data_IF_161708899314
#
_entry.id   IF_161708899314
#
_cell.length_a   1.000
_cell.length_b   1.000
_cell.length_c   1.000
_cell.angle_alpha   90.00
_cell.angle_beta   90.00
_cell.angle_gamma   90.00
#
_symmetry.space_group_name_H-M   'P 1'
#
loop_
_entity.id
_entity.type
_entity.pdbx_description
1 polymer ?
#
# COMPACT_ATOMS: atom_id res chain seq x y z
N UNK A 1 -17.54 -3.13 -20.48
CA UNK A 1 -16.85 -3.89 -21.45
C UNK A 1 -16.62 -3.83 -22.37
N UNK A 2 -17.35 -3.11 -23.83
CA UNK A 2 -16.74 -2.61 -24.82
C UNK A 2 -16.01 -1.09 -24.56
N UNK A 3 -16.36 -0.87 -23.93
CA UNK A 3 -15.28 0.68 -23.38
C UNK A 3 -14.05 0.50 -23.17
N UNK A 4 -13.64 -0.76 -22.25
CA UNK A 4 -12.44 -1.41 -21.74
C UNK A 4 -11.86 -1.78 -22.53
N UNK A 5 -12.52 -2.69 -23.40
CA UNK A 5 -12.04 -3.46 -24.99
C UNK A 5 -11.89 -2.02 -26.01
N UNK A 6 -12.21 -1.21 -26.21
CA UNK A 6 -12.07 -0.15 -26.97
C UNK A 6 -10.40 0.48 -26.25
N UNK A 7 -10.44 0.46 -24.53
CA UNK A 7 -9.34 1.42 -24.56
C UNK A 7 -8.27 0.34 -24.47
N UNK A 8 -8.33 -0.59 -24.27
CA UNK A 8 -7.04 -1.90 -24.50
C UNK A 8 -6.53 -1.66 -25.54
N UNK A 9 -7.43 -1.32 -26.70
CA UNK A 9 -6.63 -1.81 -27.97
C UNK A 9 -6.44 0.08 -28.62
N UNK A 10 -6.76 1.05 -28.25
CA UNK A 10 -6.79 2.32 -28.61
C UNK A 10 -5.80 2.61 -27.94
N UNK A 11 -5.10 2.45 -26.47
CA UNK A 11 -4.33 3.07 -25.47
C UNK A 11 -2.61 2.33 -25.98
N UNK A 12 -2.18 3.83 -26.25
CA UNK A 12 -0.21 3.01 -26.80
C UNK A 12 0.20 3.79 -25.47
N UNK A 13 1.48 3.00 -25.22
CA UNK A 13 2.04 2.69 -24.37
C UNK A 13 3.48 4.55 -24.61
N UNK A 14 3.93 4.58 -24.17
CA UNK A 14 4.90 5.91 -24.09
C UNK A 14 6.13 5.79 -25.41
N UNK A 15 6.03 4.63 -25.87
CA UNK A 15 6.78 4.10 -27.07
C UNK A 15 5.99 3.99 -28.39
N UNK A 16 4.45 4.38 -28.46
CA UNK A 16 3.65 4.39 -29.31
C UNK A 16 2.84 2.65 -30.01
N UNK A 17 3.30 2.01 -28.91
CA UNK A 17 2.82 0.25 -29.04
C UNK A 17 1.36 0.28 -28.58
N UNK A 18 0.53 -1.32 -29.28
CA UNK A 18 -0.68 -1.03 -28.37
C UNK A 18 -0.50 -1.40 -27.27
N UNK A 19 -1.24 -1.85 -26.10
CA UNK A 19 -1.28 -2.81 -25.06
C UNK A 19 -1.80 -4.16 -25.93
N UNK A 20 -2.52 -4.38 -26.68
CA UNK A 20 -3.04 -5.72 -27.25
C UNK A 20 -2.74 -5.25 -28.56
N UNK A 21 -2.04 -6.33 -29.29
CA UNK A 21 -2.12 -6.28 -30.42
C UNK A 21 -2.85 -7.61 -30.56
N UNK A 22 -3.25 -7.66 -31.92
CA UNK A 22 -4.30 -8.56 -32.34
C UNK A 22 -3.91 -9.29 -33.60
N UNK A 23 -2.25 -8.92 -33.98
CA UNK A 23 -1.81 -9.80 -35.39
C UNK A 23 -0.10 -9.27 -35.11
N UNK A 24 0.85 -9.90 -34.92
CA UNK A 24 0.18 -11.25 -33.57
C UNK A 24 -0.50 -10.81 -32.90
N UNK A 25 -1.14 -12.04 -31.82
CA UNK A 25 -1.70 -11.58 -31.05
C UNK A 25 -0.79 -11.83 -29.18
N UNK A 26 -1.00 -10.50 -29.34
CA UNK A 26 0.46 -10.08 -28.22
C UNK A 26 -0.26 -9.56 -26.69
N UNK A 27 -0.26 -10.30 -25.60
CA UNK A 27 -0.64 -9.36 -24.56
C UNK A 27 0.99 -8.56 -24.04
N UNK A 28 1.12 -7.34 -24.40
CA UNK A 28 2.17 -6.42 -24.02
C UNK A 28 2.16 -6.52 -22.43
N UNK A 29 2.59 -7.42 -20.98
CA UNK A 29 2.94 -7.07 -19.72
C UNK A 29 3.70 -6.23 -19.85
N UNK A 30 3.45 -4.69 -19.60
CA UNK A 30 3.92 -3.84 -19.31
C UNK A 30 4.57 -3.53 -17.57
N UNK A 31 4.87 -3.14 -17.08
CA UNK A 31 4.37 -2.59 -15.27
C UNK A 31 3.37 -3.30 -15.07
N UNK A 32 3.00 -4.36 -14.04
CA UNK A 32 2.24 -4.45 -13.95
C UNK A 32 1.37 -3.15 -12.55
N UNK A 33 1.88 -2.16 -12.78
CA UNK A 33 1.33 -0.69 -12.23
C UNK A 33 1.24 -1.04 -10.21
N UNK A 34 0.86 -0.06 -9.71
CA UNK A 34 0.79 -0.47 -8.33
C UNK A 34 -0.32 -1.48 -7.92
N UNK A 35 -1.32 -1.44 -8.57
CA UNK A 35 -2.21 -2.19 -8.36
C UNK A 35 -1.85 -3.49 -8.70
N UNK A 36 -1.22 -4.15 -9.53
CA UNK A 36 -0.27 -5.28 -9.25
C UNK A 36 0.79 -5.68 -8.09
N UNK A 37 1.27 -4.75 -8.10
CA UNK A 37 2.41 -4.59 -6.87
C UNK A 37 1.80 -4.68 -5.00
N UNK A 38 0.58 -4.23 -5.20
CA UNK A 38 -0.57 -4.53 -4.28
C UNK A 38 -0.97 -6.11 -4.06
N UNK A 39 -1.78 -6.62 -5.07
CA UNK A 39 -2.03 -7.70 -5.52
C UNK A 39 -1.26 -8.61 -5.28
N UNK A 40 0.06 -8.93 -5.44
CA UNK A 40 1.18 -9.70 -5.36
C UNK A 40 1.59 -9.71 -3.89
N UNK A 41 1.26 -8.80 -2.98
CA UNK A 41 1.72 -8.47 -1.90
C UNK A 41 0.81 -8.89 -0.96
N UNK A 42 -0.39 -8.63 -1.91
CA UNK A 42 -2.08 -9.31 -0.59
C UNK A 42 -1.96 -10.73 -0.88
N UNK A 43 -1.90 -11.18 -2.16
CA UNK A 43 -1.44 -12.66 -2.48
C UNK A 43 -0.61 -13.45 -1.00
N UNK A 44 0.82 -13.04 -1.42
CA UNK A 44 1.84 -13.26 -0.04
C UNK A 44 1.58 -13.17 1.15
N UNK A 45 0.84 -12.06 1.66
CA UNK A 45 -0.15 -11.51 3.11
C UNK A 45 -0.78 -12.73 3.55
N UNK A 46 -1.67 -12.88 2.34
CA UNK A 46 -3.00 -13.64 2.83
C UNK A 46 -2.44 -15.46 2.84
N UNK A 47 -1.58 -15.95 2.10
CA UNK A 47 -1.04 -17.09 2.08
C UNK A 47 -0.49 -17.17 3.31
N UNK A 48 0.59 -16.21 3.51
CA UNK A 48 1.30 -16.26 5.19
C UNK A 48 0.10 -16.61 6.33
N UNK A 49 -0.80 -15.74 6.31
CA UNK A 49 -2.19 -15.54 7.39
C UNK A 49 -2.94 -17.09 7.37
N UNK A 50 -2.85 -17.15 6.44
CA UNK A 50 -3.90 -18.70 6.16
C UNK A 50 -2.87 -19.75 6.54
N UNK A 51 -1.63 -19.60 6.67
CA UNK A 51 -0.62 -20.65 7.18
C UNK A 51 -0.42 -20.90 8.54
N UNK A 52 0.25 -19.40 8.86
CA UNK A 52 0.11 -19.25 10.87
C UNK A 52 -0.81 -18.56 11.28
N UNK A 53 -1.81 -18.44 10.95
CA UNK A 53 -2.91 -17.76 11.19
C UNK A 53 -2.42 -16.52 12.38
N UNK A 54 -2.86 -16.71 13.80
CA UNK A 54 -2.47 -15.57 14.77
C UNK A 54 -1.43 -16.29 15.53
N UNK A 55 -0.44 -17.15 14.73
CA UNK A 55 0.96 -16.81 15.82
C UNK A 55 1.92 -15.75 15.29
N UNK A 56 1.78 -15.00 16.25
CA UNK A 56 2.65 -13.29 16.41
C UNK A 56 4.07 -14.39 15.89
N UNK A 57 4.32 -15.07 16.29
CA UNK A 57 6.14 -15.47 16.32
C UNK A 57 6.41 -15.77 14.96
N UNK A 58 5.53 -16.74 14.55
CA UNK A 58 5.26 -17.34 12.84
C UNK A 58 5.17 -15.61 11.94
N UNK A 59 4.54 -14.98 12.21
CA UNK A 59 3.80 -14.25 10.73
C UNK A 59 5.42 -13.45 11.51
N UNK A 60 6.34 -12.94 12.42
CA UNK A 60 7.20 -11.90 12.88
C UNK A 60 8.41 -12.56 11.62
N UNK A 61 8.48 -13.99 12.44
CA UNK A 61 9.49 -14.90 11.29
C UNK A 61 9.55 -14.48 10.03
N UNK A 62 8.00 -14.61 9.47
CA UNK A 62 7.88 -14.66 8.01
C UNK A 62 7.94 -13.31 7.56
N UNK A 63 8.03 -12.29 8.18
CA UNK A 63 8.08 -10.72 7.67
C UNK A 63 9.57 -10.13 7.65
N UNK A 64 10.06 -11.16 8.80
CA UNK A 64 11.74 -11.10 8.40
C UNK A 64 12.50 -11.78 7.05
N UNK A 65 11.93 -13.33 6.99
CA UNK A 65 12.30 -13.65 6.12
C UNK A 65 11.91 -13.14 4.36
N UNK A 66 10.57 -12.86 4.47
CA UNK A 66 10.24 -12.00 3.18
C UNK A 66 11.35 -10.66 2.90
N UNK A 67 11.59 -10.03 3.78
CA UNK A 67 12.82 -8.62 3.95
C UNK A 67 13.96 -9.56 3.42
N UNK A 68 14.69 -10.62 4.10
CA UNK A 68 16.13 -11.38 3.39
C UNK A 68 15.64 -12.03 2.05
N UNK A 69 14.66 -11.90 1.30
CA UNK A 69 14.36 -11.81 -0.23
C UNK A 69 15.07 -10.79 -0.60
N UNK A 70 14.58 -9.46 -0.39
CA UNK A 70 15.82 -8.14 -1.05
C UNK A 70 17.05 -8.90 -1.09
N UNK A 71 18.02 -8.57 -0.25
CA UNK A 71 19.20 -9.09 -0.48
C UNK A 71 19.66 -10.38 -1.18
N UNK A 72 18.75 -11.06 -0.89
CA UNK A 72 19.88 -12.87 -1.91
C UNK A 72 18.89 -12.06 -3.23
N UNK A 73 18.17 -10.97 -3.72
CA UNK A 73 17.58 -11.05 -4.81
C UNK A 73 19.19 -10.11 -5.90
N UNK A 74 19.28 -9.50 -4.82
CA UNK A 74 20.33 -8.24 -5.20
C UNK A 74 21.89 -8.89 -5.51
N UNK A 75 21.28 -9.78 -4.73
CA UNK A 75 23.18 -11.17 -4.83
C UNK A 75 22.70 -11.97 -6.32
N UNK A 76 21.93 -12.06 -7.02
CA UNK A 76 21.28 -12.69 -8.03
C UNK A 76 21.14 -13.96 -7.88
N UNK A 77 20.65 -14.13 -6.31
CA UNK A 77 20.20 -15.64 -6.25
C UNK A 77 19.01 -16.21 -6.95
N UNK A 78 18.26 -14.85 -7.13
CA UNK A 78 17.06 -16.06 -7.67
C UNK A 78 16.93 -15.93 -9.30
N UNK A 79 18.15 -15.56 -9.91
CA UNK A 79 18.19 -14.94 -11.77
C UNK A 79 18.15 -16.67 -12.20
N UNK A 80 18.21 -17.53 -12.02
CA UNK A 80 17.70 -18.70 -12.66
C UNK A 80 16.01 -19.69 -12.17
N UNK A 81 15.36 -18.84 -11.35
CA UNK A 81 14.46 -18.95 -11.02
C UNK A 81 13.06 -18.12 -12.32
N UNK A 82 12.30 -18.82 -12.53
CA UNK A 82 11.58 -18.99 -13.73
C UNK A 82 10.69 -17.91 -13.23
N UNK A 83 10.10 -17.62 -12.34
CA UNK A 83 9.51 -16.68 -11.62
C UNK A 83 9.92 -15.54 -11.33
N UNK A 84 11.31 -15.47 -11.27
CA UNK A 84 12.09 -14.45 -11.52
C UNK A 84 11.92 -13.31 -12.65
N UNK A 85 11.61 -13.87 -13.70
CA UNK A 85 11.40 -12.95 -15.03
C UNK A 85 10.04 -12.46 -15.41
N UNK A 86 8.90 -12.86 -14.66
CA UNK A 86 7.55 -12.14 -14.31
C UNK A 86 7.07 -11.22 -13.32
N UNK A 87 7.79 -11.21 -11.96
CA UNK A 87 7.58 -10.87 -10.81
C UNK A 87 8.80 -10.41 -10.09
N UNK A 88 9.56 -9.20 -9.70
CA UNK A 88 10.50 -9.03 -8.38
C UNK A 88 10.12 -9.51 -7.41
N UNK A 89 11.03 -10.63 -7.42
CA UNK A 89 11.10 -11.37 -6.00
C UNK A 89 11.70 -10.63 -5.07
N UNK A 90 12.72 -9.92 -4.71
CA UNK A 90 13.02 -9.07 -3.43
C UNK A 90 12.32 -8.21 -3.30
N UNK A 91 11.63 -7.32 -4.54
CA UNK A 91 10.97 -5.92 -4.19
C UNK A 91 9.27 -6.51 -3.81
N UNK A 92 8.84 -7.18 -4.82
CA UNK A 92 6.91 -7.47 -4.53
C UNK A 92 6.91 -8.46 -3.56
N UNK A 93 7.57 -9.97 -4.43
CA UNK A 93 7.16 -10.65 -3.11
C UNK A 93 7.86 -10.86 -1.86
N UNK A 94 9.12 -9.96 -1.66
CA UNK A 94 9.73 -9.99 -0.67
C UNK A 94 9.12 -8.48 0.21
N UNK A 95 10.16 -7.55 -0.03
CA UNK A 95 9.77 -6.19 0.80
C UNK A 95 8.56 -5.63 0.74
N UNK A 96 7.69 -6.02 -0.64
CA UNK A 96 6.48 -5.10 -0.25
C UNK A 96 5.53 -6.41 0.38
N UNK A 97 5.73 -7.72 0.53
CA UNK A 97 4.66 -8.45 0.90
C UNK A 97 5.28 -8.65 2.64
N UNK A 98 6.34 -7.97 2.81
CA UNK A 98 6.69 -8.01 4.13
C UNK A 98 6.22 -7.09 4.66
N UNK A 99 6.02 -5.57 4.02
CA UNK A 99 4.75 -4.36 4.56
C UNK A 99 3.48 -4.90 5.23
N UNK A 100 2.82 -5.88 3.80
CA UNK A 100 1.41 -6.39 4.40
C UNK A 100 1.24 -7.47 5.48
N UNK A 101 2.62 -8.33 5.59
CA UNK A 101 2.57 -9.25 6.64
C UNK A 101 2.08 -8.80 8.02
N UNK A 102 3.78 -7.70 7.99
CA UNK A 102 3.46 -6.97 9.28
C UNK A 102 2.15 -6.11 9.51
N UNK A 103 1.23 -5.43 8.38
CA UNK A 103 0.28 -5.15 8.58
C UNK A 103 -0.54 -6.33 9.12
N UNK A 104 -1.07 -7.43 8.90
CA UNK A 104 -1.36 -8.44 9.53
C UNK A 104 -0.90 -8.80 10.76
N UNK A 105 0.42 -8.71 11.15
CA UNK A 105 0.80 -8.97 12.44
C UNK A 105 -0.08 -8.38 13.41
N UNK A 106 0.27 -6.89 13.44
CA UNK A 106 -0.64 -5.64 13.88
C UNK A 106 -2.35 -6.34 14.17
N UNK A 107 -3.15 -6.48 13.06
CA UNK A 107 -4.10 -6.50 13.19
C UNK A 107 -4.47 -7.22 13.64
N UNK A 108 -3.76 -8.92 13.63
CA UNK A 108 -4.16 -10.01 14.57
C UNK A 108 -3.37 -9.84 16.00
N UNK A 109 -2.63 -8.85 16.69
CA UNK A 109 -2.32 -8.71 18.13
C UNK A 109 -3.63 -7.38 18.17
N UNK A 110 -4.23 -6.97 17.22
CA UNK A 110 -5.21 -5.88 17.78
C UNK A 110 -6.56 -7.08 18.44
N UNK A 111 -7.25 -7.71 17.20
CA UNK A 111 -8.14 -8.57 17.54
C UNK A 111 -7.96 -9.82 19.02
N UNK A 112 -6.63 -10.09 19.20
CA UNK A 112 -6.41 -10.78 20.24
C UNK A 112 -6.49 -10.37 21.52
N UNK A 113 -6.31 -8.99 21.74
CA UNK A 113 -6.17 -8.24 22.67
C UNK A 113 -7.34 -7.31 23.45
N UNK A 114 -8.51 -7.71 22.48
CA UNK A 114 -9.88 -7.07 22.53
C UNK A 114 -9.92 -7.45 23.72
N UNK A 115 -10.29 -6.27 24.87
CA UNK A 115 -10.66 -6.59 26.40
C UNK A 115 -9.55 -6.95 27.43
N UNK A 116 -7.81 -6.61 26.66
CA UNK A 116 -6.96 -7.12 27.73
C UNK A 116 -6.79 -5.29 27.81
N UNK A 117 -5.83 -5.34 29.31
CA UNK A 117 -5.55 -3.97 29.60
C UNK A 117 -4.42 -3.11 28.57
N UNK A 118 -4.59 -1.93 28.22
CA UNK A 118 -4.33 -1.26 27.42
C UNK A 118 -2.84 -1.19 27.11
N UNK A 119 -2.20 -1.41 28.62
CA UNK A 119 -0.86 -1.39 28.61
C UNK A 119 0.19 -3.03 27.71
N UNK A 120 -0.23 -3.80 27.59
CA UNK A 120 -0.32 -4.82 27.01
C UNK A 120 -0.42 -4.68 25.28
N UNK A 121 -1.15 -4.07 24.79
CA UNK A 121 -1.51 -3.70 23.68
C UNK A 121 -0.54 -2.78 22.92
N UNK A 122 -0.08 -1.63 24.23
CA UNK A 122 0.50 -0.69 23.57
C UNK A 122 2.19 -1.03 23.69
N UNK A 123 2.92 -2.12 24.40
CA UNK A 123 3.74 -2.72 24.62
C UNK A 123 4.24 -3.22 23.24
N UNK A 124 3.60 -4.44 23.22
CA UNK A 124 4.02 -4.66 22.16
C UNK A 124 4.36 -3.86 20.62
N UNK A 125 3.08 -2.97 20.28
CA UNK A 125 3.21 -2.30 19.20
C UNK A 125 4.36 -1.35 19.01
N UNK A 126 4.60 -0.68 20.62
CA UNK A 126 5.44 0.33 20.63
C UNK A 126 7.14 -0.79 20.70
N UNK A 127 7.39 -2.01 20.91
CA UNK A 127 8.53 -2.70 20.78
C UNK A 127 8.41 -3.26 19.19
N UNK A 128 7.33 -3.20 18.44
CA UNK A 128 7.45 -3.61 16.74
C UNK A 128 8.06 -2.10 16.20
N UNK A 129 7.28 -0.97 16.69
CA UNK A 129 8.11 0.03 16.10
C UNK A 129 9.27 0.11 16.70
N UNK A 130 10.15 0.25 17.33
CA UNK A 130 11.07 -0.05 18.31
C UNK A 130 12.24 -1.39 17.03
N UNK A 131 11.80 -2.04 17.13
CA UNK A 131 12.30 -3.01 15.86
C UNK A 131 12.29 -2.73 14.40
N UNK A 132 11.30 -2.45 14.01
CA UNK A 132 11.19 -1.45 12.47
C UNK A 132 12.15 -0.34 12.64
N UNK A 133 12.26 0.67 13.36
CA UNK A 133 13.17 1.64 13.59
C UNK A 133 14.62 0.95 13.63
N UNK A 134 14.84 0.35 14.64
CA UNK A 134 16.17 -0.51 14.72
C UNK A 134 16.85 -0.37 12.97
N UNK A 135 15.90 -1.62 12.80
CA UNK A 135 15.98 -2.11 11.37
C UNK A 135 16.32 -1.48 10.44
N UNK A 136 15.23 -0.54 10.05
CA UNK A 136 15.26 0.67 8.88
C UNK A 136 16.94 1.27 9.69
N UNK A 137 17.23 1.45 10.06
CA UNK A 137 18.58 2.50 10.70
C UNK A 137 19.78 1.52 10.09
N UNK A 138 20.02 0.35 10.90
CA UNK A 138 20.58 -0.47 10.37
C UNK A 138 21.01 -0.75 8.52
N UNK A 139 19.60 -1.13 8.00
CA UNK A 139 19.72 -1.40 6.90
C UNK A 139 19.66 0.04 5.62
N UNK A 140 19.54 0.87 6.53
CA UNK A 140 19.50 2.33 5.99
C UNK A 140 21.14 3.03 5.32
N UNK A 141 22.14 2.02 5.76
CA UNK A 141 23.45 2.59 5.31
C UNK A 141 24.17 1.62 3.99
N UNK A 142 23.50 0.20 4.12
CA UNK A 142 23.51 -0.85 3.14
C UNK A 142 22.55 -0.34 1.44
N UNK A 143 21.31 -0.26 1.46
CA UNK A 143 20.67 -0.14 0.50
C UNK A 143 19.73 0.96 -0.01
N UNK A 144 19.98 2.09 1.79
CA UNK A 144 19.05 3.43 1.34
C UNK A 144 17.80 3.36 1.56
N UNK A 145 16.99 4.44 1.47
CA UNK A 145 15.76 4.88 1.34
C UNK A 145 15.14 4.89 0.47
N UNK A 146 14.73 3.97 -0.27
CA UNK A 146 13.91 4.28 -1.52
C UNK A 146 12.76 3.83 -2.00
N UNK A 147 11.55 4.40 -2.26
CA UNK A 147 9.68 3.59 -2.49
C UNK A 147 9.73 3.37 -3.29
N UNK A 148 10.23 3.91 -4.69
CA UNK A 148 10.52 2.88 -5.93
C UNK A 148 10.96 1.92 -5.93
N UNK A 149 12.27 1.56 -5.18
CA UNK A 149 13.22 0.36 -5.21
C UNK A 149 12.46 -0.79 -4.37
N UNK A 150 11.43 -0.35 -3.32
CA UNK A 150 11.20 -1.27 -2.23
C UNK A 150 12.37 -1.18 -1.29
N UNK A 151 13.10 -0.27 -1.55
CA UNK A 151 13.75 -0.71 -0.36
C UNK A 151 13.68 -1.19 1.13
N UNK A 152 14.43 -2.51 1.76
CA UNK A 152 13.98 -2.67 3.02
C UNK A 152 14.25 -1.76 4.29
N UNK A 153 14.58 -0.61 4.22
CA UNK A 153 14.65 0.41 4.94
C UNK A 153 13.86 1.04 4.89
N UNK A 154 12.92 1.70 3.90
CA UNK A 154 12.20 2.24 3.70
C UNK A 154 10.73 1.65 4.23
N UNK A 155 10.79 0.48 3.88
CA UNK A 155 9.89 -0.56 4.00
C UNK A 155 9.31 -0.35 5.44
N UNK A 156 10.43 -1.03 6.12
CA UNK A 156 10.72 -1.03 7.54
C UNK A 156 10.37 0.55 8.24
N UNK A 157 10.23 1.94 7.74
CA UNK A 157 9.75 2.72 8.23
C UNK A 157 8.80 3.40 8.02
N UNK A 158 7.96 2.58 6.78
CA UNK A 158 6.12 2.73 6.50
C UNK A 158 5.88 1.32 7.82
N UNK A 159 6.31 0.20 7.98
CA UNK A 159 5.61 -0.37 8.92
C UNK A 159 5.65 0.25 10.55
N UNK A 160 6.76 1.02 10.65
CA UNK A 160 7.26 1.92 11.55
C UNK A 160 6.16 3.16 11.77
N UNK A 161 5.83 3.69 10.96
CA UNK A 161 4.36 4.95 10.80
C UNK A 161 3.18 4.34 10.67
N UNK A 162 3.17 2.91 10.51
CA UNK A 162 1.77 2.21 10.68
C UNK A 162 1.26 2.07 11.77
N UNK A 163 2.79 1.66 12.68
CA UNK A 163 2.44 1.25 13.94
C UNK A 163 2.07 2.29 14.92
N UNK A 164 3.01 3.91 14.53
CA UNK A 164 2.52 4.53 15.30
C UNK A 164 0.91 4.98 14.81
N UNK A 165 0.46 5.34 13.96
CA UNK A 165 -0.95 5.49 13.11
C UNK A 165 -1.72 4.51 14.17
N UNK A 166 -1.49 3.62 14.29
CA UNK A 166 -2.26 2.51 14.96
C UNK A 166 -2.43 2.95 16.30
N UNK A 167 -1.25 3.27 17.20
CA UNK A 167 -1.24 3.90 18.58
C UNK A 167 -2.50 5.36 18.65
N UNK A 168 -2.13 6.38 17.63
CA UNK A 168 -2.80 7.23 17.54
C UNK A 168 -4.41 7.10 17.52
N UNK A 169 -4.62 6.44 16.63
CA UNK A 169 -5.91 5.90 16.82
C UNK A 169 -6.58 5.00 17.51
N UNK A 170 -5.81 4.12 18.18
CA UNK A 170 -6.34 3.31 19.25
C UNK A 170 -7.36 4.56 20.44
N UNK A 171 -5.56 5.45 20.83
CA UNK A 171 -5.42 6.68 22.11
C UNK A 171 -7.01 7.14 21.40
N UNK A 172 -7.42 8.04 20.25
CA UNK A 172 -8.45 8.58 19.95
C UNK A 172 -9.53 7.84 20.17
N UNK A 173 -9.56 6.45 19.80
CA UNK A 173 -11.19 5.95 20.07
C UNK A 173 -11.32 5.81 21.29
N UNK A 174 -10.19 5.29 22.45
CA UNK A 174 -10.53 4.96 24.18
C UNK A 174 -10.85 6.60 24.19
N UNK A 175 -10.38 7.68 24.20
CA UNK A 175 -10.39 8.95 25.03
C UNK A 175 -11.47 9.71 24.52
N UNK A 176 -11.91 9.78 23.25
CA UNK A 176 -13.04 10.00 22.76
C UNK A 176 -13.59 9.70 21.81
N UNK A 177 -15.32 9.24 21.94
CA UNK A 177 -15.92 8.47 20.80
C UNK A 177 -15.59 9.31 20.19
N UNK A 178 -14.95 9.34 19.09
CA UNK A 178 -14.80 10.29 17.54
C UNK A 178 -15.98 9.89 16.67
N UNK A 179 -16.76 9.02 16.80
CA UNK A 179 -17.96 8.28 16.25
C UNK A 179 -18.16 9.16 15.32
N UNK A 180 -18.19 10.43 14.69
CA UNK A 180 -18.48 11.61 13.76
C UNK A 180 -17.51 11.60 13.19
N UNK A 181 -16.21 11.98 13.66
CA UNK A 181 -15.05 11.95 12.31
C UNK A 181 -14.64 10.77 12.02
N UNK A 182 -14.33 9.91 12.87
CA UNK A 182 -14.07 8.01 12.31
C UNK A 182 -14.98 7.65 11.53
N UNK A 183 -16.12 7.98 10.94
CA UNK A 183 -17.31 7.24 11.00
C UNK A 183 -16.74 7.11 9.01
N UNK A 184 -16.56 8.55 8.28
CA UNK A 184 -16.46 8.84 7.51
C UNK A 184 -15.07 7.75 6.44
N UNK A 185 -14.30 7.85 7.97
CA UNK A 185 -13.28 7.08 7.84
C UNK A 185 -13.00 6.12 7.70
N UNK A 186 -13.99 5.47 8.32
CA UNK A 186 -14.35 3.77 8.30
C UNK A 186 -14.67 3.47 7.21
N UNK A 187 -16.25 4.25 6.66
CA UNK A 187 -16.69 4.13 5.35
C UNK A 187 -15.95 4.09 4.23
N UNK A 188 -15.02 5.07 4.22
CA UNK A 188 -13.90 5.26 2.61
C UNK A 188 -12.90 3.42 3.21
N UNK A 189 -12.39 3.66 4.39
CA UNK A 189 -11.31 1.86 4.51
C UNK A 189 -12.63 0.76 4.31
N UNK A 190 -13.37 1.09 4.20
CA UNK A 190 -14.01 -0.38 3.94
C UNK A 190 -13.64 -1.02 2.10
N UNK A 191 -13.35 0.67 1.37
CA UNK A 191 -13.25 0.24 0.15
C UNK A 191 -11.98 0.70 -0.40
N UNK A 192 -10.79 0.62 0.56
CA UNK A 192 -9.65 1.61 -0.19
C UNK A 192 -9.40 0.95 -1.50
N UNK A 193 -9.38 0.27 -2.26
CA UNK A 193 -9.39 0.19 -4.07
C UNK A 193 -10.18 1.00 -4.94
N UNK A 194 -11.36 1.60 -3.72
CA UNK A 194 -12.30 2.82 -4.40
C UNK A 194 -11.64 4.13 -4.40
N UNK A 195 -11.13 4.58 -3.28
CA UNK A 195 -10.22 5.50 -2.87
C UNK A 195 -9.07 5.00 -3.40
N UNK A 196 -7.79 4.69 -3.67
CA UNK A 196 -7.08 3.98 -4.55
C UNK A 196 -7.03 4.83 -6.28
N UNK A 197 -8.19 4.12 -6.56
CA UNK A 197 -8.63 4.79 -8.33
C UNK A 197 -9.16 5.96 -8.66
N UNK A 198 -9.89 6.19 -7.53
CA UNK A 198 -10.43 7.73 -7.03
C UNK A 198 -8.85 8.62 -7.74
N UNK A 199 -7.92 8.50 -6.53
CA UNK A 199 -6.58 9.05 -6.37
C UNK A 199 -6.17 9.21 -7.74
N UNK A 200 -5.98 7.94 -8.29
CA UNK A 200 -5.55 7.54 -10.04
C UNK A 200 -5.75 8.46 -10.55
N UNK A 201 -7.45 8.31 -11.02
CA UNK A 201 -7.97 9.59 -11.78
C UNK A 201 -7.92 10.28 -11.62
N UNK A 202 -7.65 11.29 -10.32
CA UNK A 202 -7.58 12.39 -10.01
C UNK A 202 -6.97 13.45 -10.92
N UNK A 203 -5.62 13.27 -11.03
CA UNK A 203 -5.14 14.37 -11.49
C UNK A 203 -5.61 14.12 -13.28
N UNK A 204 -5.82 12.95 -14.08
CA UNK A 204 -6.35 13.08 -15.04
C UNK A 204 -7.90 13.75 -15.42
N UNK A 205 -8.70 13.89 -14.22
CA UNK A 205 -9.98 14.62 -14.11
C UNK A 205 -9.74 15.91 -14.06
N UNK A 206 -8.21 16.41 -13.11
CA UNK A 206 -7.98 18.37 -13.22
C UNK A 206 -7.95 18.26 -14.48
N UNK A 207 -6.89 17.98 -15.28
CA UNK A 207 -6.19 18.31 -17.33
C UNK A 207 -7.72 18.23 -18.24
N UNK A 208 -8.57 17.09 -17.09
CA UNK A 208 -9.91 17.42 -18.57
C UNK A 208 -10.50 18.28 -18.51
N UNK A 209 -10.61 18.75 -17.09
CA UNK A 209 -11.56 20.14 -16.42
C UNK A 209 -10.73 21.71 -16.48
N UNK A 210 -9.22 21.17 -17.07
CA UNK A 210 -8.65 22.32 -17.47
C UNK A 210 -7.89 23.11 -16.51
N UNK A 211 -8.63 22.88 -15.52
CA UNK A 211 -7.99 23.24 -13.85
C UNK A 211 -5.98 22.79 -13.48
N UNK A 212 -5.69 22.58 -14.53
CA UNK A 212 -4.37 22.29 -14.57
C UNK A 212 -3.26 23.32 -13.61
N UNK A 213 -3.22 24.55 -14.53
CA UNK A 213 -2.75 25.46 -13.61
C UNK A 213 -3.21 26.12 -12.57
N UNK A 214 -4.65 26.11 -11.85
CA UNK A 214 -4.69 26.38 -10.95
C UNK A 214 -3.99 25.32 -9.94
N UNK A 215 -4.45 24.32 -10.04
CA UNK A 215 -3.94 23.38 -9.56
C UNK A 215 -2.67 23.25 -8.76
N UNK A 216 -1.39 23.24 -10.26
CA UNK A 216 0.09 23.90 -9.87
C UNK A 216 -0.03 25.10 -9.22
N UNK A 217 -0.30 26.25 -9.34
CA UNK A 217 -0.19 27.26 -8.31
C UNK A 217 -0.54 27.21 -6.94
N UNK A 218 -1.68 25.94 -6.75
CA UNK A 218 -1.81 25.53 -5.20
C UNK A 218 -0.64 25.23 -4.46
N UNK A 219 0.64 24.63 -5.32
CA UNK A 219 1.80 24.56 -4.42
C UNK A 219 3.09 25.41 -4.66
N UNK A 220 2.76 26.85 -4.08
CA UNK A 220 4.33 27.52 -4.40
C UNK A 220 4.80 27.55 -3.51
N UNK A 221 4.64 26.87 -2.17
CA UNK A 221 5.90 26.44 -0.89
C UNK A 221 5.19 25.27 -0.01
N UNK A 222 6.12 25.20 0.47
CA UNK A 222 5.78 23.27 1.60
C UNK A 222 4.51 23.99 2.04
N UNK A 223 4.21 24.53 3.16
CA UNK A 223 2.82 24.68 3.66
C UNK A 223 1.62 24.73 2.66
N UNK A 224 1.60 25.39 1.48
CA UNK A 224 1.03 25.20 0.40
C UNK A 224 0.65 23.88 -0.25
N UNK A 225 1.83 23.49 -0.05
CA UNK A 225 1.68 21.69 -0.41
C UNK A 225 0.70 20.81 0.03
N UNK A 226 1.48 20.75 1.47
CA UNK A 226 0.59 20.07 2.63
C UNK A 226 -0.60 20.72 2.57
N UNK A 227 -1.60 21.82 2.45
CA UNK A 227 -2.40 21.95 2.97
C UNK A 227 -3.36 21.73 1.22
N UNK A 228 -2.68 21.74 -0.14
CA UNK A 228 -3.23 20.59 -1.06
C UNK A 228 -3.50 19.38 -1.00
N UNK A 229 -2.24 19.02 -0.62
CA UNK A 229 -2.56 17.61 -0.80
C UNK A 229 -3.58 16.92 0.34
N UNK A 230 -3.47 17.66 1.64
CA UNK A 230 -4.80 17.52 2.69
C UNK A 230 -6.54 17.51 2.08
N UNK A 231 -6.34 18.53 1.34
CA UNK A 231 -7.60 19.32 0.48
C UNK A 231 -8.02 18.17 -0.42
N UNK A 232 -6.95 17.74 -1.24
CA UNK A 232 -6.84 15.95 -1.95
C UNK A 232 -7.56 14.91 -1.15
N UNK A 233 -6.76 14.90 -0.27
CA UNK A 233 -7.53 13.48 0.91
C UNK A 233 -8.67 13.97 1.10
N UNK A 234 -9.28 14.95 1.34
CA UNK A 234 -10.51 14.76 1.79
C UNK A 234 -11.62 14.80 0.80
N UNK A 235 -11.08 15.65 -0.75
CA UNK A 235 -11.97 15.36 -1.73
C UNK A 235 -12.10 13.69 -1.96
N UNK A 236 -10.80 13.23 -2.41
CA UNK A 236 -11.07 11.52 -2.30
C UNK A 236 -11.45 10.85 -1.66
N UNK A 237 -11.71 11.39 0.20
CA UNK A 237 -12.57 10.67 1.16
C UNK A 237 -14.04 10.98 0.92
N UNK A 238 -14.36 12.28 0.74
CA UNK A 238 -15.70 12.43 0.37
C UNK A 238 -16.33 11.84 -0.64
N UNK A 239 -15.51 11.48 -1.96
CA UNK A 239 -15.77 10.96 -3.10
C UNK A 239 -15.93 9.19 -2.60
N UNK A 240 -15.16 8.67 -1.90
CA UNK A 240 -15.26 7.45 -1.53
C UNK A 240 -16.12 7.57 -0.66
N UNK A 241 -16.88 8.09 0.39
CA UNK A 241 -17.78 7.97 0.58
C UNK A 241 -19.20 8.42 0.05
N UNK A 242 -18.84 9.36 -0.29
CA UNK A 242 -20.51 9.72 -1.67
C UNK A 242 -20.76 7.98 -2.48
N UNK A 243 -19.67 7.65 -2.91
CA UNK A 243 -20.11 6.29 -3.97
C UNK A 243 -20.59 4.74 -3.05
N UNK A 244 -19.72 5.05 -2.26
CA UNK A 244 -20.27 4.00 -0.80
C UNK A 244 -21.07 4.05 -0.90
N UNK A 245 -21.87 4.80 -0.33
CA UNK A 245 -23.40 5.14 -0.38
C UNK A 245 -24.16 5.29 -1.26
N UNK A 246 -23.71 5.75 -2.47
CA UNK A 246 -24.36 4.85 -3.70
C UNK A 246 -24.84 3.60 -4.13
N UNK A 247 -23.93 2.52 -3.37
CA UNK A 247 -23.90 1.24 -3.45
C UNK A 247 -22.78 0.66 -4.44
N UNK A 248 -21.71 1.61 -4.57
CA UNK A 248 -20.47 1.52 -5.61
C UNK A 248 -19.57 0.51 -4.59
N UNK A 249 -19.35 -0.55 -4.56
CA UNK A 249 -18.58 -1.42 -3.80
C UNK A 249 -17.84 -2.44 -4.87
N UNK A 250 -16.63 -1.75 -4.94
CA UNK A 250 -15.47 -2.64 -5.71
C UNK A 250 -15.17 -4.07 -4.50
N UNK A 251 -15.20 -5.17 -5.38
CA UNK A 251 -14.99 -6.31 -4.71
C UNK A 251 -13.68 -6.71 -5.53
N UNK A 252 -12.48 -7.16 -4.58
CA UNK A 252 -11.25 -7.89 -4.91
C UNK A 252 -11.92 -9.82 -4.99
#
# INVERSE_FOLDING_TARGET
MAGLVYLALAFRNGQGQAILSLSPFSIRTQWYGILGLIGWAYLVGATAFLIFRENHTALLGCMVLLFCLYPADQTGAFQAFWLAHYVGIGTMLGSHAAITVGGVLLAVHLRRTEGEPLRSRVRFVLLFIAGCIAGALLLNGLYGINKNHATPSWCLWACAFTGLLWLLLDFFSDVRPISFAARPLAIAGQNVLLAYLISELLPSLIGLVRLDNWYDALAPNLGCAIARSAGCALVILCASVALNRVGFRLKL
#
